data_IF_633183433287
#
_entry.id   IF_633183433287
#
_cell.length_a   1.000
_cell.length_b   1.000
_cell.length_c   1.000
_cell.angle_alpha   90.00
_cell.angle_beta   90.00
_cell.angle_gamma   90.00
#
_symmetry.space_group_name_H-M   'P 1'
#
loop_
_entity.id
_entity.type
_entity.pdbx_description
1 polymer ?
#
# COMPACT_ATOMS: atom_id res chain seq x y z
N UNK A 1 -22.90 -3.51 -1.29
CA UNK A 1 -21.33 -3.67 -1.59
C UNK A 1 -21.25 -4.50 -0.16
N UNK A 2 -19.88 -5.77 -0.72
CA UNK A 2 -19.86 -6.42 0.46
C UNK A 2 -18.73 -5.58 1.18
N UNK A 3 -18.27 -5.49 2.29
CA UNK A 3 -17.23 -4.79 3.91
C UNK A 3 -16.23 -5.57 3.26
N UNK A 4 -15.82 -6.17 2.70
CA UNK A 4 -14.37 -6.45 2.35
C UNK A 4 -13.47 -6.05 1.23
N UNK A 5 -14.90 -5.31 0.54
CA UNK A 5 -14.19 -4.72 -1.05
C UNK A 5 -14.45 -3.65 -0.50
N UNK A 6 -15.30 -2.94 0.44
CA UNK A 6 -14.64 -1.65 0.95
C UNK A 6 -13.56 -1.39 1.47
N UNK A 7 -13.20 -1.84 2.24
CA UNK A 7 -12.11 -2.48 2.96
C UNK A 7 -10.90 -2.23 2.10
N UNK A 8 -10.88 -3.25 1.31
CA UNK A 8 -9.64 -3.14 0.25
C UNK A 8 -10.04 -1.97 -0.84
N UNK A 9 -10.97 -1.68 -1.33
CA UNK A 9 -10.73 -0.50 -1.93
C UNK A 9 -10.34 0.91 -1.12
N UNK A 10 -10.69 0.80 -0.23
CA UNK A 10 -10.00 2.14 1.03
C UNK A 10 -8.72 1.67 1.31
N UNK A 11 -7.90 0.68 1.31
CA UNK A 11 -6.63 0.46 1.49
C UNK A 11 -6.31 1.00 0.12
N UNK A 12 -6.07 0.32 -0.98
CA UNK A 12 -5.78 0.79 -2.26
C UNK A 12 -5.83 2.71 -2.63
N UNK A 13 -6.95 3.11 -2.62
CA UNK A 13 -6.78 4.96 -2.30
C UNK A 13 -6.05 5.24 -1.70
N UNK A 14 -5.87 5.06 -0.45
CA UNK A 14 -5.24 5.48 0.76
C UNK A 14 -3.80 5.06 0.30
N UNK A 15 -3.03 4.26 -0.21
CA UNK A 15 -2.03 3.82 -0.49
C UNK A 15 -1.74 4.28 -2.01
N UNK A 16 -2.59 4.74 -3.08
CA UNK A 16 -2.23 5.55 -3.95
C UNK A 16 -2.06 6.90 -3.92
N UNK A 17 -2.70 7.52 -2.75
CA UNK A 17 -2.56 9.22 -2.95
C UNK A 17 -1.31 9.04 -2.04
N UNK A 18 -1.14 8.03 -1.03
CA UNK A 18 0.04 8.61 -0.32
C UNK A 18 1.36 8.41 -1.11
N UNK A 19 1.31 7.43 -2.06
CA UNK A 19 2.63 7.59 -3.20
C UNK A 19 2.31 8.49 -3.88
N UNK A 20 1.50 9.11 -4.50
CA UNK A 20 1.39 10.37 -5.13
C UNK A 20 1.90 11.36 -4.58
N UNK A 21 1.77 11.66 -2.78
CA UNK A 21 1.83 12.45 -2.20
C UNK A 21 3.30 12.69 -1.83
N UNK A 22 4.17 10.85 -1.83
CA UNK A 22 5.20 11.25 -1.44
C UNK A 22 6.39 11.47 -2.77
N UNK A 23 5.62 10.90 -3.80
CA UNK A 23 6.61 11.32 -5.36
C UNK A 23 6.21 12.89 -5.49
N UNK A 24 5.56 13.48 -5.17
CA UNK A 24 5.62 14.59 -5.84
C UNK A 24 4.60 14.87 -6.99
N UNK A 25 3.82 13.90 -7.09
CA UNK A 25 2.57 14.00 -8.35
C UNK A 25 1.50 14.77 -8.01
N UNK A 26 0.66 14.53 -6.80
CA UNK A 26 -0.44 15.18 -6.67
C UNK A 26 -0.38 15.13 -5.13
N UNK A 27 -1.06 16.59 -4.30
CA UNK A 27 -1.25 16.23 -3.30
C UNK A 27 -2.86 16.41 -3.13
N UNK A 28 -3.55 17.18 -3.88
CA UNK A 28 -5.13 17.07 -4.10
C UNK A 28 -5.59 16.36 -5.16
N UNK A 29 -5.31 15.16 -5.36
CA UNK A 29 -5.87 14.80 -6.88
C UNK A 29 -7.74 14.53 -6.86
N UNK A 30 -7.78 14.87 -7.94
CA UNK A 30 -8.94 14.62 -8.28
C UNK A 30 -9.54 12.83 -8.48
N UNK A 31 -10.66 12.92 -8.65
CA UNK A 31 -11.40 11.46 -8.81
C UNK A 31 -10.80 10.94 -10.56
N UNK A 32 -10.72 11.59 -10.97
CA UNK A 32 -10.43 11.59 -12.57
C UNK A 32 -8.61 11.03 -12.42
N UNK A 33 -7.89 11.62 -11.80
CA UNK A 33 -6.75 11.46 -11.94
C UNK A 33 -6.44 9.86 -11.00
N UNK A 34 -7.09 9.44 -9.60
CA UNK A 34 -7.05 8.57 -9.47
C UNK A 34 -7.83 7.22 -9.67
N UNK A 35 -8.67 7.82 -10.56
CA UNK A 35 -8.98 6.41 -11.44
C UNK A 35 -8.10 5.53 -12.60
N UNK A 36 -7.12 6.60 -13.08
CA UNK A 36 -6.42 6.26 -14.14
C UNK A 36 -5.22 5.26 -12.98
N UNK A 37 -4.75 5.91 -12.11
CA UNK A 37 -3.60 4.64 -11.32
C UNK A 37 -4.61 3.62 -10.60
N UNK A 38 -5.96 3.60 -10.44
CA UNK A 38 -6.38 2.40 -9.36
C UNK A 38 -7.11 1.85 -11.20
N UNK A 39 -7.56 1.96 -12.19
CA UNK A 39 -7.88 1.30 -13.19
C UNK A 39 -9.25 1.16 -12.69
N UNK A 40 -9.76 2.10 -12.35
CA UNK A 40 -11.05 1.83 -11.63
C UNK A 40 -12.18 3.48 -12.11
N UNK A 41 -13.38 2.94 -12.83
CA UNK A 41 -14.27 4.43 -13.30
C UNK A 41 -14.29 5.27 -12.13
N UNK A 42 -14.20 6.35 -12.92
CA UNK A 42 -14.20 7.84 -11.57
C UNK A 42 -15.91 7.42 -11.28
N UNK A 43 -16.91 7.34 -11.72
CA UNK A 43 -18.13 7.32 -11.33
C UNK A 43 -18.53 6.07 -10.23
N UNK A 44 -17.41 5.11 -10.62
CA UNK A 44 -17.42 4.29 -9.20
C UNK A 44 -16.80 4.92 -8.16
N UNK A 45 -15.15 5.36 -8.47
CA UNK A 45 -14.89 5.59 -7.39
C UNK A 45 -15.08 6.87 -6.40
N UNK A 46 -16.19 7.57 -6.77
CA UNK A 46 -16.62 8.99 -6.34
C UNK A 46 -17.61 8.36 -5.04
N UNK A 47 -18.25 7.38 -5.02
CA UNK A 47 -18.81 7.12 -4.03
C UNK A 47 -18.31 6.63 -3.24
N UNK A 48 -17.01 5.75 -3.19
CA UNK A 48 -15.89 5.57 -2.09
C UNK A 48 -15.27 6.84 -1.23
N UNK A 49 -14.79 7.19 -2.24
CA UNK A 49 -14.17 8.32 -2.09
C UNK A 49 -15.33 9.64 -1.25
N UNK A 50 -16.00 9.85 -1.43
CA UNK A 50 -17.15 10.31 -0.65
C UNK A 50 -17.26 9.62 1.27
N UNK A 51 -17.76 8.07 0.71
CA UNK A 51 -17.54 7.46 1.98
C UNK A 51 -16.66 7.77 2.65
N UNK A 52 -15.43 7.23 2.08
CA UNK A 52 -13.99 7.84 3.16
C UNK A 52 -13.77 9.15 3.87
N UNK A 53 -14.45 10.47 3.04
CA UNK A 53 -14.92 11.81 3.73
C UNK A 53 -15.32 11.41 5.31
N UNK A 54 -16.23 10.59 5.07
CA UNK A 54 -17.52 10.35 6.09
C UNK A 54 -16.67 9.89 7.30
N UNK A 55 -15.61 8.71 6.52
CA UNK A 55 -14.65 8.16 7.73
C UNK A 55 -13.65 8.53 8.09
N UNK A 56 -13.57 10.15 7.70
CA UNK A 56 -12.27 10.92 8.52
C UNK A 56 -11.40 10.68 7.65
N UNK A 57 -10.59 9.85 6.57
CA UNK A 57 -9.62 9.75 6.12
C UNK A 57 -9.39 10.63 5.58
N UNK A 58 -10.26 11.10 4.51
CA UNK A 58 -10.37 12.13 3.62
C UNK A 58 -10.62 13.61 3.81
N UNK A 59 -10.40 14.58 3.24
CA UNK A 59 -11.03 15.86 2.90
C UNK A 59 -11.64 16.11 1.98
N UNK A 60 -12.87 16.42 1.66
CA UNK A 60 -13.17 17.09 0.02
C UNK A 60 -12.69 18.76 0.00
N UNK A 61 -12.30 19.09 -0.58
CA UNK A 61 -11.78 20.57 -1.21
C UNK A 61 -12.26 20.66 -3.08
N UNK A 62 -13.78 20.54 -2.84
CA UNK A 62 -14.39 20.95 -4.16
C UNK A 62 -14.16 19.14 -4.94
N UNK A 63 -13.82 19.80 -6.00
CA UNK A 63 -13.58 18.43 -7.15
C UNK A 63 -12.22 17.80 -6.72
N UNK A 64 -11.47 17.61 -5.39
CA UNK A 64 -10.25 17.18 -5.43
C UNK A 64 -10.11 16.65 -3.72
N UNK A 65 -9.30 15.70 -3.12
CA UNK A 65 -9.36 14.78 -2.30
C UNK A 65 -8.18 15.52 -1.97
N UNK A 66 -7.94 15.33 -0.50
CA UNK A 66 -6.85 15.19 0.55
C UNK A 66 -6.69 14.24 1.31
N UNK A 67 -5.79 13.86 1.78
CA UNK A 67 -5.58 12.73 2.91
C UNK A 67 -5.51 13.25 4.19
N UNK A 68 -6.17 13.21 4.99
CA UNK A 68 -6.29 13.41 6.17
C UNK A 68 -4.72 12.82 6.99
N UNK A 69 -4.71 13.11 7.93
CA UNK A 69 -3.38 13.05 9.03
C UNK A 69 -3.42 11.35 9.29
N UNK A 70 -4.91 10.62 9.50
CA UNK A 70 -4.85 9.23 9.54
C UNK A 70 -5.16 8.70 7.74
N UNK A 71 -5.36 9.02 7.34
CA UNK A 71 -5.50 8.51 5.95
C UNK A 71 -3.77 8.33 5.38
N UNK A 72 -2.96 9.64 5.99
CA UNK A 72 -1.76 9.60 5.38
C UNK A 72 -1.17 8.65 6.17
N UNK A 73 -1.82 8.11 7.45
CA UNK A 73 -0.86 7.06 8.14
C UNK A 73 -1.24 5.55 8.02
N UNK A 74 -2.85 5.74 7.80
CA UNK A 74 -2.74 4.17 7.01
C UNK A 74 -2.41 4.23 5.77
N UNK A 75 -2.16 4.94 4.89
CA UNK A 75 -1.84 4.44 3.43
C UNK A 75 -0.46 4.22 3.26
N UNK A 76 0.70 5.48 3.59
CA UNK A 76 2.05 4.90 4.53
C UNK A 76 1.77 3.39 5.05
N UNK A 77 1.02 3.26 5.83
CA UNK A 77 1.36 1.30 6.56
C UNK A 77 0.89 0.66 5.82
N UNK A 78 0.08 1.07 5.04
CA UNK A 78 -0.25 -0.40 3.92
C UNK A 78 0.65 -0.96 2.83
N UNK A 79 0.99 0.55 2.13
CA UNK A 79 2.03 0.58 1.24
C UNK A 79 3.18 -0.24 1.98
N UNK A 80 3.53 0.56 2.72
CA UNK A 80 4.34 -0.51 3.45
C UNK A 80 4.47 -1.95 3.72
N UNK A 81 3.23 -2.42 4.31
CA UNK A 81 2.85 -3.66 4.26
C UNK A 81 3.33 -4.88 3.38
N UNK A 82 2.61 -4.12 2.17
CA UNK A 82 3.24 -4.54 0.92
C UNK A 82 4.25 -4.53 -0.41
N UNK A 83 4.99 -3.22 0.26
CA UNK A 83 6.25 -3.37 -0.49
C UNK A 83 7.42 -4.19 0.35
N UNK A 84 6.68 -4.82 1.50
CA UNK A 84 7.95 -5.14 2.47
C UNK A 84 7.78 -6.67 1.72
N UNK A 85 7.46 -7.25 1.03
CA UNK A 85 7.84 -8.64 0.63
C UNK A 85 8.69 -8.83 -0.76
N UNK A 86 8.17 -7.04 -1.02
CA UNK A 86 9.19 -7.06 -2.58
C UNK A 86 10.60 -6.35 -2.88
N UNK A 87 10.69 -5.80 -1.36
CA UNK A 87 11.98 -4.61 -1.23
C UNK A 87 13.01 -5.93 -0.10
N UNK A 88 12.01 -6.81 0.64
CA UNK A 88 12.98 -7.82 1.22
C UNK A 88 14.17 -8.06 0.19
N UNK A 89 15.45 -8.43 0.66
CA UNK A 89 16.61 -9.02 -0.16
C UNK A 89 16.27 -9.99 -0.28
N UNK A 90 16.21 -10.29 -1.75
CA UNK A 90 16.87 -11.47 -2.44
C UNK A 90 17.90 -12.31 -1.46
N UNK A 91 17.49 -13.44 -1.44
CA UNK A 91 18.61 -14.36 -0.54
C UNK A 91 19.78 -14.89 -1.38
N UNK A 92 20.72 -13.74 -0.51
CA UNK A 92 21.93 -13.27 -1.86
C UNK A 92 22.79 -11.89 -1.40
N UNK A 93 21.34 -10.88 -1.02
CA UNK A 93 21.91 -9.80 -0.79
C UNK A 93 21.80 -9.25 0.70
N UNK A 94 21.50 -10.74 2.03
CA UNK A 94 22.06 -10.25 3.06
C UNK A 94 22.91 -9.19 3.63
N UNK A 95 22.11 -8.52 4.13
CA UNK A 95 23.56 -7.33 5.15
C UNK A 95 23.01 -7.59 6.44
N UNK A 96 23.69 -6.87 7.18
CA UNK A 96 24.29 -7.26 8.73
C UNK A 96 22.77 -6.53 9.55
N UNK A 97 21.60 -6.20 8.92
CA UNK A 97 20.45 -6.21 9.79
C UNK A 97 19.06 -6.67 8.68
N UNK A 98 19.91 -8.17 8.35
CA UNK A 98 19.02 -8.80 7.75
C UNK A 98 17.71 -9.74 8.76
N UNK A 99 16.63 -9.54 8.60
CA UNK A 99 15.70 -10.22 9.45
C UNK A 99 16.19 -12.21 10.08
N UNK A 100 16.76 -12.47 9.42
CA UNK A 100 17.52 -13.91 9.22
C UNK A 100 18.21 -13.82 10.71
N UNK A 101 19.25 -12.95 10.72
CA UNK A 101 19.82 -12.41 12.17
C UNK A 101 18.93 -11.99 13.09
N UNK A 102 17.63 -11.94 13.59
CA UNK A 102 16.94 -11.68 14.77
C UNK A 102 17.18 -12.94 15.74
N UNK A 103 16.75 -14.01 15.64
CA UNK A 103 16.68 -14.98 15.76
C UNK A 103 17.45 -16.46 15.08
N UNK A 104 17.67 -16.97 16.10
CA UNK A 104 17.89 -18.51 15.38
C UNK A 104 16.63 -19.49 14.51
N UNK A 105 15.53 -18.77 15.34
CA UNK A 105 14.17 -19.56 14.71
C UNK A 105 14.50 -19.03 12.97
N UNK A 106 14.76 -17.73 12.90
CA UNK A 106 14.38 -16.63 11.97
C UNK A 106 15.94 -17.47 11.13
N UNK A 107 17.16 -17.57 11.37
CA UNK A 107 17.85 -17.72 10.84
C UNK A 107 17.53 -19.41 10.14
N UNK A 108 17.36 -20.42 10.89
CA UNK A 108 16.36 -21.76 10.23
C UNK A 108 15.38 -21.62 9.09
N UNK A 109 14.15 -20.56 9.39
CA UNK A 109 13.44 -20.63 8.22
C UNK A 109 14.32 -19.98 6.97
N UNK A 110 14.86 -19.05 7.22
CA UNK A 110 16.05 -18.94 6.18
C UNK A 110 16.64 -20.24 5.40
N UNK A 111 17.34 -20.55 6.07
CA UNK A 111 17.90 -22.26 5.31
C UNK A 111 17.14 -23.00 4.64
N UNK A 112 15.65 -22.91 5.27
CA UNK A 112 14.77 -23.86 4.80
C UNK A 112 14.47 -23.71 3.35
N UNK A 113 14.21 -22.23 3.30
CA UNK A 113 13.82 -21.82 2.25
C UNK A 113 15.05 -21.72 0.76
N UNK A 114 16.51 -21.29 1.58
CA UNK A 114 16.98 -22.04 0.44
C UNK A 114 17.91 -23.11 0.02
N UNK A 115 17.46 -24.18 1.03
CA UNK A 115 17.31 -25.65 0.34
C UNK A 115 16.03 -25.86 -0.50
N UNK A 116 15.12 -25.70 -0.14
CA UNK A 116 13.67 -25.68 -1.32
C UNK A 116 13.85 -25.29 -2.70
N UNK A 117 14.10 -23.69 -2.87
CA UNK A 117 14.58 -23.31 -4.19
C UNK A 117 16.01 -23.63 -5.21
N UNK A 118 16.76 -25.17 -4.21
CA UNK A 118 17.93 -25.32 -5.32
C UNK A 118 17.49 -26.20 -6.33
N UNK A 119 16.01 -26.42 -6.66
CA UNK A 119 15.92 -27.27 -7.87
C UNK A 119 14.99 -26.46 -8.81
N UNK A 120 15.58 -25.61 -9.99
CA UNK A 120 15.15 -25.60 -11.15
C UNK A 120 16.09 -24.44 -11.44
N UNK A 121 16.87 -25.11 -12.51
CA UNK A 121 18.05 -24.24 -14.05
C UNK A 121 17.68 -24.99 -15.24
#
# INVERSE_FOLDING_TARGET
MDELEVLRVRDEVLQAMYWMHSEGISTEPTAVELSRFLAVPDTVLTAYLDRFIEDGLLEGRGERYVLSAGGMENGKRTFADEMADLTRPTHGECDADCWCHDSPEAAAECLHDRVGSGHSH
#
